data_IF_745432730988
#
_entry.id   IF_745432730988
#
_cell.length_a   1.000
_cell.length_b   1.000
_cell.length_c   1.000
_cell.angle_alpha   90.00
_cell.angle_beta   90.00
_cell.angle_gamma   90.00
#
_symmetry.space_group_name_H-M   'P 1'
#
loop_
_entity.id
_entity.type
_entity.pdbx_description
1 polymer ?
#
# COMPACT_ATOMS: atom_id res chain seq x y z
N UNK A 1 -20.00 7.51 9.07
CA UNK A 1 -19.02 7.26 7.92
C UNK A 1 -17.36 7.08 7.84
N UNK A 2 -17.19 6.52 7.72
CA UNK A 2 -15.53 6.41 7.79
C UNK A 2 -14.49 7.10 7.03
N UNK A 3 -13.67 8.31 7.07
CA UNK A 3 -13.14 9.25 6.54
C UNK A 3 -11.47 7.86 6.79
N UNK A 4 -10.64 7.63 4.81
CA UNK A 4 -9.68 7.31 5.18
C UNK A 4 -9.03 8.66 4.02
N UNK A 5 -7.29 8.44 4.27
CA UNK A 5 -6.29 9.55 3.68
C UNK A 5 -5.39 8.36 2.85
N UNK A 6 -4.52 8.35 1.88
CA UNK A 6 -3.93 7.82 1.14
C UNK A 6 -2.34 8.10 1.75
N UNK A 7 -1.09 7.12 2.47
CA UNK A 7 -0.13 8.04 2.49
C UNK A 7 0.81 8.42 1.39
N UNK A 8 0.85 8.04 0.43
CA UNK A 8 1.48 8.47 -0.72
C UNK A 8 1.32 9.92 -0.92
N UNK A 9 0.26 10.94 -0.14
CA UNK A 9 0.58 12.32 0.00
C UNK A 9 1.65 12.63 0.98
N UNK A 10 2.22 11.62 1.36
CA UNK A 10 3.12 12.46 2.55
C UNK A 10 4.23 12.07 2.31
N UNK A 11 4.75 12.35 1.14
CA UNK A 11 6.49 11.99 0.31
C UNK A 11 7.76 12.36 1.35
N UNK A 12 8.31 11.40 1.58
CA UNK A 12 9.01 11.51 2.87
C UNK A 12 8.97 11.21 3.89
N UNK A 13 7.82 10.91 4.43
CA UNK A 13 7.09 11.41 5.67
C UNK A 13 7.52 9.60 6.53
N UNK A 14 8.18 9.30 7.60
CA UNK A 14 7.95 8.42 8.65
C UNK A 14 6.38 8.06 8.97
N UNK A 15 6.39 7.03 8.51
CA UNK A 15 4.91 5.99 8.61
C UNK A 15 3.79 6.59 9.63
N UNK A 16 4.67 7.14 11.03
CA UNK A 16 4.14 7.40 12.09
C UNK A 16 3.83 8.63 12.48
N UNK A 17 4.15 9.88 11.45
CA UNK A 17 3.93 10.71 11.41
C UNK A 17 2.51 11.19 10.41
N UNK A 18 2.46 10.26 9.50
CA UNK A 18 1.40 10.23 8.53
C UNK A 18 0.29 9.71 9.71
N UNK A 19 0.43 8.57 10.04
CA UNK A 19 -0.79 8.30 11.32
C UNK A 19 -0.84 9.60 12.16
N UNK A 20 -0.20 10.15 12.69
CA UNK A 20 -0.38 10.86 13.57
C UNK A 20 -0.99 11.95 13.16
N UNK A 21 -0.42 12.56 11.83
CA UNK A 21 -1.05 13.62 11.54
C UNK A 21 -2.64 13.18 10.64
N UNK A 22 -2.96 12.26 10.03
CA UNK A 22 -4.09 11.57 9.90
C UNK A 22 -5.48 11.70 11.47
N UNK A 23 -4.91 11.25 12.22
CA UNK A 23 -5.42 11.90 13.39
C UNK A 23 -6.11 12.75 13.95
N UNK A 24 -4.70 13.74 13.75
CA UNK A 24 -4.90 15.60 14.12
C UNK A 24 -6.21 16.19 12.89
N UNK A 25 -6.30 15.52 11.75
CA UNK A 25 -6.67 15.87 10.85
C UNK A 25 -8.22 15.19 10.84
N UNK A 26 -8.49 14.02 11.88
CA UNK A 26 -9.87 13.40 11.87
C UNK A 26 -10.09 12.71 10.82
N UNK A 27 -9.58 11.94 10.72
CA UNK A 27 -9.39 10.87 9.50
C UNK A 27 -9.80 9.61 10.39
N UNK A 28 -10.25 8.63 9.85
CA UNK A 28 -10.46 7.37 10.79
C UNK A 28 -9.53 6.24 10.60
N UNK A 29 -9.24 6.55 9.75
CA UNK A 29 -8.00 5.31 8.63
C UNK A 29 -6.62 5.86 7.85
N UNK A 30 -6.16 5.05 6.91
CA UNK A 30 -4.89 5.18 6.09
C UNK A 30 -4.96 4.37 5.46
N UNK A 31 -4.86 4.25 4.15
CA UNK A 31 -4.55 3.77 3.09
C UNK A 31 -2.62 3.60 2.38
N UNK A 32 -2.36 2.20 2.53
CA UNK A 32 -0.66 2.50 2.37
C UNK A 32 -0.90 2.02 0.79
N UNK A 33 0.05 3.01 0.36
CA UNK A 33 1.23 2.81 -0.99
C UNK A 33 2.09 1.72 -0.35
N UNK A 34 2.31 0.42 -0.58
CA UNK A 34 3.65 -0.63 -0.11
C UNK A 34 4.90 0.07 -0.75
N UNK A 35 4.66 0.65 -1.51
CA UNK A 35 5.77 0.99 -2.61
C UNK A 35 6.79 2.35 -1.77
N UNK A 36 5.89 3.25 -0.69
CA UNK A 36 6.44 3.93 0.05
C UNK A 36 7.31 3.12 1.22
N UNK A 37 6.45 2.05 1.49
CA UNK A 37 7.31 1.55 2.71
C UNK A 37 8.60 0.64 2.25
N UNK A 38 8.70 0.29 1.09
CA UNK A 38 10.17 -0.26 0.06
C UNK A 38 9.95 -0.46 -0.81
N UNK A 39 10.85 -1.05 -1.56
CA UNK A 39 10.99 -1.46 -3.10
C UNK A 39 9.77 -2.38 -3.51
N UNK A 40 10.05 -3.83 -2.52
CA UNK A 40 8.54 -4.83 -2.11
C UNK A 40 7.97 -5.12 -1.47
N UNK A 41 6.95 -5.64 -1.01
CA UNK A 41 6.70 -5.86 0.15
C UNK A 41 6.89 -7.56 0.62
N UNK A 42 7.65 -8.26 -0.26
CA UNK A 42 8.72 -9.37 0.12
C UNK A 42 9.68 -8.35 0.91
N UNK A 43 10.00 -7.15 0.80
CA UNK A 43 11.73 -6.72 1.90
C UNK A 43 10.88 -6.01 3.22
N UNK A 44 9.61 -6.16 3.08
CA UNK A 44 9.05 -5.75 4.44
C UNK A 44 8.86 -6.76 5.76
N UNK A 45 9.98 -7.36 6.50
CA UNK A 45 10.05 -8.12 7.15
C UNK A 45 8.63 -7.80 8.22
N UNK A 46 8.55 -9.09 9.15
CA UNK A 46 6.93 -9.15 9.69
C UNK A 46 7.59 -8.51 11.02
N UNK A 47 8.76 -8.21 11.50
CA UNK A 47 8.72 -7.38 12.76
C UNK A 47 8.70 -5.72 12.20
N UNK A 48 9.20 -5.35 11.08
CA UNK A 48 8.20 -4.06 10.48
C UNK A 48 7.05 -4.52 10.05
N UNK A 49 6.46 -5.15 9.73
CA UNK A 49 5.08 -4.78 9.33
C UNK A 49 3.72 -4.77 10.93
N UNK A 50 4.80 -5.12 11.80
CA UNK A 50 4.80 -5.21 13.48
C UNK A 50 4.59 -3.88 14.11
N UNK A 51 5.68 -3.40 13.68
CA UNK A 51 6.31 -1.79 14.27
C UNK A 51 4.93 -0.98 13.62
N UNK A 52 4.58 -0.89 12.46
CA UNK A 52 3.54 -0.40 11.27
C UNK A 52 2.29 -0.46 11.90
N UNK A 53 1.75 -1.36 12.03
CA UNK A 53 0.62 -1.73 12.55
C UNK A 53 0.29 -1.18 14.32
N UNK A 54 1.04 -1.76 15.32
CA UNK A 54 1.59 -0.69 16.31
C UNK A 54 1.33 1.04 16.37
N UNK A 55 1.85 1.17 15.60
CA UNK A 55 1.92 2.78 15.23
C UNK A 55 1.02 3.60 15.09
N UNK A 56 0.46 2.66 13.95
CA UNK A 56 -1.48 2.74 13.88
C UNK A 56 -2.20 2.73 15.29
N UNK A 57 -2.22 1.74 15.71
CA UNK A 57 -2.84 1.51 17.05
C UNK A 57 -2.65 2.62 17.77
N UNK A 58 -1.60 3.08 18.01
CA UNK A 58 -0.81 3.93 18.94
C UNK A 58 -1.73 5.28 18.73
N UNK A 59 -1.37 5.54 16.98
CA UNK A 59 -2.37 6.66 16.76
C UNK A 59 -4.16 6.62 16.64
N UNK A 60 -3.89 5.73 17.06
CA UNK A 60 -5.72 5.27 17.24
C UNK A 60 -6.33 5.52 15.57
N UNK A 61 -5.93 5.13 14.52
CA UNK A 61 -6.12 5.21 13.17
C UNK A 61 -5.66 3.30 12.36
N UNK A 62 -6.94 3.06 11.73
CA UNK A 62 -7.14 2.32 11.36
C UNK A 62 -6.06 1.95 10.02
N UNK A 63 -5.54 0.87 9.31
CA UNK A 63 -5.24 0.58 8.25
C UNK A 63 -6.41 0.37 7.13
N UNK A 64 -6.36 0.98 6.11
CA UNK A 64 -7.54 0.77 5.37
C UNK A 64 -7.27 -0.75 4.76
N UNK A 65 -6.25 -0.23 3.86
CA UNK A 65 -5.88 -1.37 2.81
C UNK A 65 -4.40 -0.98 2.12
N UNK A 66 -4.55 -1.85 1.42
CA UNK A 66 -3.31 -1.56 0.22
C UNK A 66 -3.51 -0.85 -0.94
N UNK A 67 -3.05 -0.45 -1.53
CA UNK A 67 -3.39 0.78 -2.78
C UNK A 67 -1.85 0.57 -3.69
N UNK A 68 -2.18 0.84 -5.07
CA UNK A 68 -0.90 0.99 -5.79
C UNK A 68 0.10 0.09 -5.81
N UNK A 69 -0.63 -1.27 -6.28
CA UNK A 69 0.30 -2.53 -5.71
C UNK A 69 1.27 -3.03 -6.79
N UNK A 70 1.08 -2.32 -8.06
CA UNK A 70 2.26 -2.51 -8.82
C UNK A 70 2.81 -1.75 -9.89
N UNK A 71 2.80 -0.63 -8.69
CA UNK A 71 4.01 0.59 -8.68
C UNK A 71 5.27 -0.24 -8.94
N UNK A 72 5.33 -1.02 -7.81
CA UNK A 72 7.16 -1.29 -7.57
C UNK A 72 6.51 -2.87 -7.06
N UNK A 73 7.18 -4.10 -7.14
CA UNK A 73 8.62 -3.82 -8.17
C UNK A 73 8.06 -3.76 -9.67
N UNK A 74 8.76 -3.39 -10.26
CA UNK A 74 9.04 -2.91 -11.48
C UNK A 74 8.60 -4.46 -12.44
N UNK A 75 8.29 -4.76 -13.50
CA UNK A 75 8.04 -5.81 -14.42
C UNK A 75 6.82 -6.80 -14.20
N UNK A 76 5.96 -6.50 -13.30
CA UNK A 76 4.98 -6.68 -12.84
C UNK A 76 3.38 -6.47 -13.77
N UNK A 77 2.85 -7.74 -14.29
CA UNK A 77 1.81 -7.13 -15.11
C UNK A 77 0.99 -8.29 -15.52
N UNK A 78 -0.29 -8.05 -15.33
CA UNK A 78 -1.22 -9.42 -14.98
C UNK A 78 -1.61 -9.47 -16.51
N UNK A 79 -1.60 -9.22 -17.24
CA UNK A 79 -1.81 -9.34 -18.70
C UNK A 79 -0.77 -9.49 -19.85
N UNK A 80 0.58 -9.81 -19.12
CA UNK A 80 1.76 -9.91 -20.25
C UNK A 80 1.50 -10.94 -21.05
N UNK A 81 1.75 -11.02 -22.07
CA UNK A 81 1.82 -12.04 -23.23
C UNK A 81 2.80 -13.44 -22.57
N UNK A 82 3.90 -13.20 -21.74
CA UNK A 82 4.59 -13.93 -21.25
C UNK A 82 4.36 -14.33 -20.05
N UNK A 83 3.85 -16.15 -19.94
CA UNK A 83 3.42 -16.33 -18.81
C UNK A 83 4.12 -16.67 -17.81
N UNK A 84 5.97 -16.81 -17.70
CA UNK A 84 6.43 -16.47 -16.39
C UNK A 84 5.67 -14.87 -15.66
N UNK A 85 5.93 -14.11 -16.16
CA UNK A 85 5.49 -12.82 -15.69
C UNK A 85 3.70 -12.60 -14.98
N UNK A 86 3.42 -13.44 -15.59
CA UNK A 86 2.18 -13.74 -15.01
C UNK A 86 2.03 -14.58 -13.72
N UNK A 87 2.67 -15.43 -13.98
CA UNK A 87 3.00 -16.35 -12.50
C UNK A 87 3.68 -15.29 -11.46
N UNK A 88 4.78 -14.49 -11.80
CA UNK A 88 5.78 -13.89 -10.58
C UNK A 88 4.30 -12.82 -10.40
N UNK A 89 3.46 -12.23 -11.19
CA UNK A 89 2.77 -10.75 -10.65
C UNK A 89 1.28 -11.27 -9.88
N UNK A 90 0.86 -12.78 -10.31
CA UNK A 90 0.05 -13.86 -9.25
C UNK A 90 0.61 -13.80 -7.53
N UNK A 91 1.60 -14.40 -8.21
CA UNK A 91 2.70 -14.75 -6.39
C UNK A 91 3.06 -13.84 -5.65
N UNK A 92 3.32 -12.79 -6.44
CA UNK A 92 3.24 -11.01 -5.94
C UNK A 92 2.11 -10.54 -5.34
N UNK A 93 1.07 -10.71 -5.86
CA UNK A 93 -0.40 -10.85 -5.12
C UNK A 93 -0.56 -11.28 -4.02
N UNK A 94 -0.23 -12.91 -3.92
CA UNK A 94 -0.34 -13.35 -2.48
C UNK A 94 0.64 -12.80 -1.91
N UNK A 95 1.75 -12.33 -1.87
CA UNK A 95 2.56 -11.73 -0.98
C UNK A 95 1.88 -10.03 -0.73
N UNK A 96 1.11 -9.73 -1.27
CA UNK A 96 0.36 -8.05 -0.79
C UNK A 96 -0.90 -8.67 -0.14
N UNK A 97 -0.97 -9.69 0.05
CA UNK A 97 -2.70 -10.30 0.47
C UNK A 97 -1.90 -10.56 2.06
N UNK A 98 -0.99 -11.53 2.28
CA UNK A 98 -0.13 -11.74 3.40
C UNK A 98 0.51 -10.48 3.95
N UNK A 99 1.02 -9.31 3.30
CA UNK A 99 1.51 -8.28 3.58
C UNK A 99 0.22 -7.43 4.51
N UNK A 100 -0.80 -7.41 3.75
CA UNK A 100 -1.63 -6.37 4.05
C UNK A 100 -2.79 -7.07 5.47
N UNK A 101 -2.75 -8.57 5.84
CA UNK A 101 -3.41 -9.24 6.87
C UNK A 101 -2.62 -8.59 7.50
N UNK A 102 -1.19 -8.73 7.37
CA UNK A 102 -0.46 -8.88 8.74
C UNK A 102 -0.57 -8.03 9.32
N UNK A 103 -0.09 -6.49 8.66
CA UNK A 103 -0.46 -5.01 9.23
C UNK A 103 -2.26 -4.49 9.44
N UNK A 104 -2.83 -5.51 9.39
CA UNK A 104 -4.54 -5.50 9.88
C UNK A 104 -5.46 -4.46 8.85
N UNK A 105 -4.72 -5.00 7.75
CA UNK A 105 -6.33 -4.11 6.70
C UNK A 105 -7.20 -4.87 6.47
N UNK A 106 -8.15 -3.92 5.99
CA UNK A 106 -9.35 -5.16 5.90
C UNK A 106 -9.58 -4.46 4.43
N UNK A 107 -9.87 -4.02 3.38
CA UNK A 107 -9.38 -3.65 2.09
C UNK A 107 -8.41 -3.71 1.24
N UNK A 108 -8.68 -3.64 -0.06
CA UNK A 108 -7.90 -3.72 -1.33
C UNK A 108 -8.18 -3.49 -2.34
N UNK A 109 -7.46 -2.02 -2.62
CA UNK A 109 -7.80 -1.43 -3.93
C UNK A 109 -6.40 -1.01 -4.98
N UNK A 110 -7.00 -1.82 -5.55
CA UNK A 110 -5.87 -2.03 -6.99
C UNK A 110 -6.28 -0.74 -7.91
N UNK A 111 -5.61 0.84 -8.04
CA UNK A 111 -5.60 1.08 -8.92
C UNK A 111 -4.12 1.88 -8.94
N UNK A 112 -3.61 1.74 -10.37
CA UNK A 112 -2.38 1.97 -10.49
C UNK A 112 -2.50 3.72 -10.99
N UNK A 113 -1.77 4.78 -10.86
CA UNK A 113 -1.65 5.67 -11.35
C UNK A 113 -1.66 5.78 -12.75
N UNK A 114 -3.02 6.36 -13.52
CA UNK A 114 -3.20 6.45 -15.02
C UNK A 114 -2.45 7.61 -14.88
N UNK A 115 -0.66 7.46 -15.77
CA UNK A 115 -0.36 8.58 -16.31
C UNK A 115 -1.04 9.75 -16.95
N UNK A 116 -1.61 11.05 -16.41
CA UNK A 116 -2.18 11.66 -17.38
C UNK A 116 -1.56 12.17 -17.97
N UNK A 117 -1.23 11.25 -19.38
CA UNK A 117 -1.00 12.17 -20.32
C UNK A 117 -0.30 10.79 -21.23
N UNK A 118 -1.27 11.14 -22.31
CA UNK A 118 -1.43 10.32 -23.81
C UNK A 118 -2.68 9.57 -23.84
N UNK A 119 -4.05 10.67 -23.61
CA UNK A 119 -5.31 10.24 -24.63
C UNK A 119 -5.88 11.80 -25.09
N UNK A 120 -5.28 11.64 -26.02
CA UNK A 120 -5.49 12.97 -27.15
C UNK A 120 -4.74 12.95 -28.37
N UNK A 121 -5.13 12.34 -29.28
CA UNK A 121 -5.12 12.16 -31.10
C UNK A 121 -4.25 10.40 -30.90
#
# INVERSE_FOLDING_TARGET
>A
MKLAICNEMFEDWQIEDVFSCAAKLGYDAVELAPFTLAESVLDISQTERDRIRKAADAAKIEIAGLHWLLVSPKGLHVNHPDGAIREKTRDYFFALIACCADLGGRLWSSVRPMNATYWIH
#
